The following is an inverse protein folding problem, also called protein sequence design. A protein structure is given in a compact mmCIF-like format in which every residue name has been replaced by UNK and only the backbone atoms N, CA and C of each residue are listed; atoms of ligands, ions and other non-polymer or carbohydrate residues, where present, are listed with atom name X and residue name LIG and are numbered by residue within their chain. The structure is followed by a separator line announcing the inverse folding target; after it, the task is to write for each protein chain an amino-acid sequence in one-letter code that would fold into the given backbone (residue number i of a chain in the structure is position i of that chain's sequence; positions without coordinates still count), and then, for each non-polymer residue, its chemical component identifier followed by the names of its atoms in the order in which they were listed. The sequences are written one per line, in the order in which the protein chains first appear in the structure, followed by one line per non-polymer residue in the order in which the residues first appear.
data_IF_545813449235
#
_entry.id   IF_545813449235
#
_cell.length_a   1.000
_cell.length_b   1.000
_cell.length_c   1.000
_cell.angle_alpha   90.00
_cell.angle_beta   90.00
_cell.angle_gamma   90.00
#
_symmetry.space_group_name_H-M   'P 1'
#
loop_
_entity.id
_entity.type
_entity.pdbx_description
1 polymer ?
#
# COMPACT_ATOMS: atom_id res chain seq x y z
N UNK A 1 -3.73 -2.67 -5.93
CA UNK A 1 -3.07 -4.22 -6.10
C UNK A 1 -3.56 -5.01 -7.05
N UNK A 2 -3.31 -5.39 -7.93
CA UNK A 2 -3.41 -6.42 -9.04
C UNK A 2 -3.22 -8.30 -8.72
N UNK A 3 -4.18 -8.58 -8.81
CA UNK A 3 -3.75 -10.06 -9.06
C UNK A 3 -3.78 -10.45 -7.26
N UNK A 4 -4.49 -10.38 -6.25
CA UNK A 4 -4.12 -10.66 -5.08
C UNK A 4 -5.24 -11.80 -4.61
N UNK A 5 -5.06 -12.30 -3.86
CA UNK A 5 -5.75 -13.28 -2.77
C UNK A 5 -5.46 -13.80 -1.61
N UNK A 6 -6.01 -14.14 -0.73
CA UNK A 6 -6.24 -14.60 0.93
C UNK A 6 -7.18 -15.94 0.86
N UNK A 7 -6.65 -16.20 2.30
CA UNK A 7 -7.92 -17.31 2.97
C UNK A 7 -9.22 -16.66 3.27
N UNK A 8 -10.16 -17.54 2.79
CA UNK A 8 -11.78 -17.06 2.88
C UNK A 8 -11.44 -16.48 4.80
N UNK A 9 -11.08 -17.19 5.90
CA UNK A 9 -10.64 -17.60 7.49
C UNK A 9 -10.15 -16.21 7.65
N UNK A 10 -9.25 -16.11 6.39
CA UNK A 10 -8.31 -14.48 6.95
C UNK A 10 -8.89 -13.06 6.72
N UNK A 11 -9.98 -13.43 5.62
CA UNK A 11 -10.91 -12.20 5.31
C UNK A 11 -11.94 -11.72 6.50
N UNK A 12 -12.18 -13.30 6.82
CA UNK A 12 -13.60 -13.49 7.37
C UNK A 12 -13.80 -12.51 8.55
N UNK A 13 -12.47 -12.17 9.24
CA UNK A 13 -12.36 -11.91 10.55
C UNK A 13 -11.66 -10.23 10.06
N UNK A 14 -11.84 -9.57 9.06
CA UNK A 14 -11.21 -8.68 9.18
C UNK A 14 -12.49 -8.01 9.43
N UNK A 15 -12.07 -7.14 10.24
CA UNK A 15 -13.14 -5.90 10.55
C UNK A 15 -12.66 -4.53 9.55
N UNK A 16 -13.32 -4.47 8.51
CA UNK A 16 -13.03 -3.01 7.93
C UNK A 16 -13.24 -1.71 8.25
N UNK A 17 -14.30 -1.49 9.13
CA UNK A 17 -14.20 -0.30 10.03
C UNK A 17 -13.82 -0.54 11.48
N UNK A 18 -12.66 -0.67 11.69
CA UNK A 18 -11.84 -0.84 13.32
C UNK A 18 -11.42 0.70 13.36
N UNK A 19 -12.21 1.76 13.29
CA UNK A 19 -12.07 3.04 13.69
C UNK A 19 -11.37 3.19 15.12
N UNK A 20 -11.53 2.52 15.80
CA UNK A 20 -10.98 2.44 17.73
C UNK A 20 -9.35 1.87 16.82
N UNK A 21 -9.19 1.31 16.06
CA UNK A 21 -7.83 0.73 16.03
C UNK A 21 -6.98 1.47 14.95
N UNK A 22 -7.78 2.52 13.80
CA UNK A 22 -6.95 3.47 13.46
C UNK A 22 -6.95 4.38 14.06
N UNK A 23 -7.33 4.85 14.99
CA UNK A 23 -7.08 6.14 16.04
C UNK A 23 -5.39 5.49 17.00
N UNK A 24 -5.48 3.97 17.32
CA UNK A 24 -4.39 3.92 17.92
C UNK A 24 -3.68 4.01 17.16
N UNK A 25 -3.15 3.64 15.51
CA UNK A 25 -2.09 3.62 15.23
C UNK A 25 -1.79 5.19 14.79
N UNK A 26 -2.67 6.04 15.06
CA UNK A 26 -2.76 7.66 14.37
C UNK A 26 -1.89 7.92 15.52
N UNK A 27 -2.32 8.03 16.40
CA UNK A 27 -1.96 8.50 17.93
C UNK A 27 -0.62 8.06 18.48
N UNK A 28 -0.16 6.96 18.21
CA UNK A 28 1.22 6.88 18.46
C UNK A 28 2.18 6.88 17.42
N UNK A 29 2.95 7.51 17.53
CA UNK A 29 4.83 7.60 16.72
C UNK A 29 5.37 6.53 16.79
N UNK A 30 4.95 5.56 17.45
CA UNK A 30 5.72 4.51 17.35
C UNK A 30 5.12 2.98 16.56
N UNK A 31 3.93 3.31 16.18
CA UNK A 31 2.96 2.52 15.47
C UNK A 31 3.03 2.75 14.24
N UNK A 32 3.26 4.21 14.03
CA UNK A 32 3.01 5.06 12.62
C UNK A 32 3.97 5.01 12.30
N UNK A 33 5.05 4.89 12.49
CA UNK A 33 6.41 4.26 11.97
C UNK A 33 6.69 2.94 12.08
N UNK A 34 6.16 2.07 12.47
CA UNK A 34 6.56 0.63 11.57
C UNK A 34 5.37 0.61 10.82
N UNK A 35 4.23 1.22 10.99
CA UNK A 35 3.25 0.84 10.04
C UNK A 35 3.61 1.43 8.37
N UNK A 36 4.17 2.27 8.29
CA UNK A 36 5.05 3.42 7.57
C UNK A 36 6.13 2.39 6.90
N UNK A 37 6.43 1.26 7.87
CA UNK A 37 7.75 0.74 7.63
C UNK A 37 7.89 0.05 5.53
N UNK A 38 7.25 -0.18 5.54
CA UNK A 38 7.03 -0.64 3.35
C UNK A 38 7.15 0.79 2.55
N UNK A 39 6.16 1.53 3.70
CA UNK A 39 6.03 2.87 2.38
C UNK A 39 5.26 3.73 3.48
N UNK A 40 6.08 4.95 3.02
CA UNK A 40 5.77 5.98 3.84
C UNK A 40 4.56 6.83 3.97
N UNK A 41 3.73 6.82 3.26
CA UNK A 41 1.96 6.98 2.76
C UNK A 41 0.83 6.63 3.36
N UNK A 42 1.39 5.27 4.17
CA UNK A 42 0.24 4.51 4.80
C UNK A 42 -0.29 5.01 5.57
N UNK A 43 0.59 5.70 7.01
CA UNK A 43 -0.63 6.44 8.06
C UNK A 43 -0.96 7.61 7.32
N UNK A 44 -0.81 8.18 6.16
CA UNK A 44 -1.72 9.19 5.72
C UNK A 44 -2.73 8.59 4.85
N UNK A 45 -2.60 7.80 3.85
CA UNK A 45 -4.14 7.13 3.30
C UNK A 45 -4.81 6.41 4.59
N UNK A 46 -4.23 6.03 5.58
CA UNK A 46 -5.08 5.52 7.18
C UNK A 46 -5.60 6.64 7.69
N UNK A 47 -5.12 8.12 7.26
CA UNK A 47 -5.92 9.48 7.91
C UNK A 47 -6.94 9.70 7.02
N UNK A 48 -6.84 9.88 5.57
CA UNK A 48 -7.91 10.05 4.69
C UNK A 48 -9.18 9.33 4.81
N UNK A 49 -8.78 7.47 5.07
CA UNK A 49 -9.56 6.54 5.44
C UNK A 49 -10.66 6.96 6.93
N UNK A 50 -9.82 7.14 8.13
CA UNK A 50 -10.28 7.36 8.98
C UNK A 50 -11.23 8.78 9.23
N UNK A 51 -11.18 9.87 8.39
CA UNK A 51 -11.87 10.96 8.48
C UNK A 51 -13.22 10.08 7.22
N UNK A 52 -13.33 9.49 6.33
CA UNK A 52 -13.90 9.34 5.49
C UNK A 52 -13.82 10.20 4.44
N UNK A 53 -12.63 10.57 4.05
CA UNK A 53 -12.34 11.42 2.60
C UNK A 53 -11.27 10.36 1.90
N UNK A 54 -11.44 8.73 1.97
CA UNK A 54 -11.02 8.05 0.76
C UNK A 54 -12.21 6.98 1.03
N UNK A 55 -12.48 6.26 0.16
CA UNK A 55 -12.73 4.64 0.66
C UNK A 55 -12.04 3.62 -0.10
N UNK A 56 -11.20 3.28 0.97
CA UNK A 56 -10.22 2.30 0.38
C UNK A 56 -10.51 0.93 0.87
N UNK A 57 -10.43 -0.10 0.14
CA UNK A 57 -10.60 -1.65 1.37
C UNK A 57 -9.26 -1.61 1.58
N UNK A 58 -8.44 -1.51 0.68
CA UNK A 58 -6.20 -1.73 0.09
C UNK A 58 -5.90 -1.48 1.82
N UNK A 59 -5.99 -0.19 1.96
CA UNK A 59 -5.69 0.52 3.47
C UNK A 59 -5.96 -0.30 4.47
N UNK A 60 -7.38 -0.55 4.60
CA UNK A 60 -8.20 -1.48 5.88
C UNK A 60 -7.87 -2.16 5.70
N UNK A 61 -7.42 -3.12 4.70
CA UNK A 61 -7.09 -4.35 4.42
C UNK A 61 -5.52 -4.42 5.60
N UNK A 62 -4.84 -3.43 4.56
CA UNK A 62 -3.32 -3.40 5.26
C UNK A 62 -3.24 -3.24 6.79
N UNK A 63 -4.02 -2.28 7.17
CA UNK A 63 -4.47 -2.16 8.83
C UNK A 63 -4.89 -3.13 9.35
N UNK A 64 -5.91 -4.24 8.67
CA UNK A 64 -5.84 -5.46 9.30
C UNK A 64 -4.62 -6.34 9.31
N UNK A 65 -4.07 -6.68 8.42
CA UNK A 65 -3.05 -7.09 8.26
C UNK A 65 -1.71 -6.42 9.59
N UNK A 66 -1.35 -5.90 9.49
CA UNK A 66 -0.41 -4.81 10.49
C UNK A 66 -1.17 -5.58 12.17
N UNK A 67 -2.52 -5.27 12.51
CA UNK A 67 -3.03 -5.73 13.09
C UNK A 67 -2.84 -7.29 14.11
N UNK A 68 -2.91 -7.84 13.40
CA UNK A 68 -2.85 -9.79 13.01
C UNK A 68 -0.94 -9.84 12.90
N UNK A 69 -0.16 -9.02 12.90
CA UNK A 69 1.11 -9.01 12.51
C UNK A 69 1.30 -10.13 11.63
N UNK A 70 0.60 -9.98 10.29
CA UNK A 70 0.52 -10.55 9.08
C UNK A 70 1.96 -10.22 8.27
N UNK A 71 1.94 -11.13 6.64
CA UNK A 71 3.26 -10.61 6.06
C UNK A 71 2.44 -11.08 4.60
N UNK A 72 3.36 -9.91 3.80
CA UNK A 72 2.16 -10.25 2.42
C UNK A 72 3.38 -10.97 1.65
N UNK A 73 2.87 -11.96 1.06
CA UNK A 73 3.82 -12.46 0.02
C UNK A 73 3.78 -12.13 -1.63
N UNK A 74 5.31 -11.61 -2.07
CA UNK A 74 4.92 -10.79 -3.72
C UNK A 74 5.91 -11.69 -4.21
N UNK A 75 5.05 -12.04 -5.77
CA UNK A 75 5.67 -12.89 -6.62
C UNK A 75 7.00 -11.78 -7.01
N UNK A 76 7.69 -12.54 -7.74
CA UNK A 76 9.37 -12.43 -8.36
C UNK A 76 9.40 -11.45 -9.56
N UNK A 77 8.24 -12.64 -10.43
CA UNK A 77 7.78 -11.95 -11.71
C UNK A 77 6.48 -11.94 -11.43
N UNK A 78 6.18 -10.86 -12.33
CA UNK A 78 4.33 -10.38 -12.45
C UNK A 78 4.11 -11.52 -13.64
N UNK A 79 2.60 -12.22 -12.84
CA UNK A 79 1.94 -13.06 -14.10
C UNK A 79 0.86 -12.26 -14.49
N UNK A 80 0.77 -11.57 -14.47
CA UNK A 80 -0.36 -10.28 -14.52
C UNK A 80 0.13 -9.01 -14.78
N UNK A 81 -0.73 -9.01 -16.06
CA UNK A 81 -0.63 -7.70 -16.60
C UNK A 81 -1.58 -6.02 -16.56
N UNK A 82 -1.75 -4.96 -15.75
CA UNK A 82 -2.46 -4.15 -16.09
C UNK A 82 -2.74 -3.38 -17.23
N UNK A 83 -4.28 -4.00 -18.09
CA UNK A 83 -4.60 -3.12 -19.64
C UNK A 83 -4.80 -2.04 -18.99
N UNK A 84 -5.01 -1.30 -17.67
CA UNK A 84 -6.04 0.15 -18.06
C UNK A 84 -5.48 1.31 -17.83
N UNK A 85 -3.68 1.55 -18.42
CA UNK A 85 -3.24 2.35 -18.53
C UNK A 85 -3.45 3.03 -20.10
N UNK A 86 -4.03 2.67 -20.94
CA UNK A 86 -4.59 3.67 -21.92
C UNK A 86 -5.88 4.27 -21.56
N UNK A 87 -6.29 4.78 -20.69
CA UNK A 87 -6.78 5.66 -20.03
C UNK A 87 -8.47 5.26 -20.14
N UNK A 88 -8.56 3.85 -20.26
CA UNK A 88 -9.75 3.16 -20.58
C UNK A 88 -10.19 2.42 -18.92
N UNK A 89 -9.04 2.47 -17.90
CA UNK A 89 -8.98 2.22 -16.11
C UNK A 89 -9.85 3.43 -15.57
N UNK A 90 -10.75 2.84 -14.40
CA UNK A 90 -11.61 3.14 -13.35
C UNK A 90 -10.81 4.87 -13.21
N UNK A 91 -9.32 4.95 -12.71
CA UNK A 91 -8.05 5.87 -12.70
C UNK A 91 -8.20 6.74 -13.83
N UNK A 92 -8.56 6.54 -15.14
CA UNK A 92 -7.95 7.03 -16.04
C UNK A 92 -6.83 7.42 -16.73
N UNK A 93 -5.67 6.59 -15.50
CA UNK A 93 -4.13 6.97 -16.28
C UNK A 93 -3.92 6.08 -17.23
N UNK A 94 -3.26 6.86 -17.93
CA UNK A 94 -2.54 6.58 -19.09
C UNK A 94 -1.15 7.31 -19.37
N UNK A 95 -0.36 6.04 -18.20
CA UNK A 95 0.86 6.11 -18.60
C UNK A 95 1.18 5.25 -17.08
N UNK A 96 1.50 3.53 -17.81
CA UNK A 96 2.44 2.35 -17.00
C UNK A 96 3.62 2.78 -16.02
N UNK A 97 3.77 3.39 -14.51
CA UNK A 97 5.17 4.07 -14.10
C UNK A 97 5.69 3.08 -13.51
N UNK A 98 4.56 1.48 -13.56
CA UNK A 98 5.14 -0.01 -13.66
C UNK A 98 6.21 -0.51 -14.72
N UNK A 99 5.98 -0.44 -15.35
CA UNK A 99 6.70 -0.87 -16.77
C UNK A 99 6.86 -2.38 -16.77
N UNK A 100 5.45 -3.21 -16.61
CA UNK A 100 5.59 -4.82 -16.14
C UNK A 100 5.72 -5.20 -17.31
N UNK A 101 7.36 -6.15 -16.96
CA UNK A 101 7.41 -7.41 -18.08
C UNK A 101 6.15 -8.47 -17.93
N UNK A 102 6.24 -9.04 -18.54
CA UNK A 102 5.04 -10.32 -18.32
C UNK A 102 5.78 -11.51 -18.51
N UNK A 103 6.42 -12.22 -17.36
CA UNK A 103 7.07 -13.76 -17.29
C UNK A 103 5.88 -14.54 -18.31
N UNK A 104 6.63 -15.08 -19.16
CA UNK A 104 6.04 -16.41 -19.94
C UNK A 104 6.18 -17.41 -19.70
N UNK A 105 7.12 -17.41 -18.87
CA UNK A 105 7.61 -18.74 -18.03
C UNK A 105 6.59 -19.32 -17.24
N UNK A 106 5.90 -20.85 -17.80
CA UNK A 106 5.01 -21.65 -16.82
C UNK A 106 6.20 -22.45 -15.91
N UNK A 107 6.42 -21.51 -14.93
CA UNK A 107 7.31 -22.41 -13.79
C UNK A 107 6.43 -22.74 -13.25
N UNK A 108 6.72 -24.34 -12.71
CA UNK A 108 6.27 -24.77 -11.83
C UNK A 108 6.66 -24.11 -10.27
N UNK A 109 5.66 -23.66 -9.85
CA UNK A 109 5.96 -22.82 -8.09
C UNK A 109 6.05 -23.93 -7.04
N UNK A 110 6.95 -24.39 -6.34
CA UNK A 110 7.65 -25.29 -5.70
C UNK A 110 7.16 -23.97 -4.39
N UNK A 111 5.51 -24.43 -4.01
CA UNK A 111 5.30 -23.87 -3.01
C UNK A 111 5.82 -24.99 -0.89
N UNK A 112 7.39 -24.90 -1.56
CA UNK A 112 7.62 -25.59 -0.01
C UNK A 112 7.80 -24.28 1.41
N UNK A 113 6.95 -25.15 2.36
CA UNK A 113 6.92 -24.25 3.29
C UNK A 113 8.43 -23.71 4.12
N UNK A 114 8.87 -22.64 3.23
CA UNK A 114 9.66 -21.63 3.80
C UNK A 114 9.52 -20.81 4.87
N UNK A 115 10.14 -20.51 5.45
CA UNK A 115 10.50 -19.76 6.83
C UNK A 115 9.96 -18.48 6.38
N UNK A 116 8.94 -17.85 6.51
CA UNK A 116 8.90 -16.52 5.86
C UNK A 116 9.65 -15.40 6.60
N UNK A 117 11.16 -15.21 5.78
CA UNK A 117 11.71 -13.93 5.82
C UNK A 117 11.34 -12.82 5.56
N UNK A 118 11.67 -11.76 6.01
CA UNK A 118 11.89 -10.24 5.89
C UNK A 118 13.07 -9.61 4.85
N UNK A 119 13.32 -9.83 3.54
CA UNK A 119 14.16 -9.16 2.85
C UNK A 119 14.37 -7.64 3.23
N UNK A 120 15.05 -7.27 3.91
CA UNK A 120 15.62 -5.66 4.33
C UNK A 120 15.54 -5.19 2.54
N UNK A 121 16.75 -5.79 1.22
CA UNK A 121 16.49 -5.26 0.57
C UNK A 121 15.46 -5.01 -0.40
N UNK A 122 14.57 -6.21 -0.64
CA UNK A 122 12.88 -5.98 -1.18
C UNK A 122 12.41 -4.58 -0.36
N UNK A 123 12.25 -4.39 1.14
CA UNK A 123 11.79 -3.76 1.36
C UNK A 123 12.38 -2.03 1.19
N UNK A 124 13.78 -2.02 1.09
CA UNK A 124 14.11 -0.71 0.82
C UNK A 124 14.02 -0.32 -0.90
N UNK A 125 13.81 -1.13 -1.78
CA UNK A 125 13.64 -0.77 -3.08
C UNK A 125 11.98 -0.67 -3.11
N UNK A 126 11.29 -1.32 -2.36
CA UNK A 126 9.73 -0.47 -2.16
C UNK A 126 9.30 0.55 -1.43
N UNK A 127 10.61 0.84 -0.57
CA UNK A 127 10.46 1.89 0.06
C UNK A 127 10.27 3.23 -1.35
N UNK A 128 12.33 3.29 -1.76
CA UNK A 128 12.49 3.90 -2.78
C UNK A 128 10.91 4.34 -3.47
N UNK A 129 11.01 2.80 -4.38
CA UNK A 129 9.68 3.36 -5.30
C UNK A 129 8.33 4.04 -4.72
N UNK A 130 7.71 3.97 -3.57
CA UNK A 130 6.81 5.05 -3.11
C UNK A 130 6.86 6.15 -2.61
N UNK A 131 8.63 5.95 -2.69
CA UNK A 131 8.11 7.52 -2.19
C UNK A 131 8.34 8.96 -3.43
N UNK A 132 8.29 8.41 -3.95
CA UNK A 132 7.65 9.27 -5.41
C UNK A 132 9.54 9.86 -6.12
N UNK A 133 9.29 10.63 -7.21
CA UNK A 133 10.92 10.97 -7.77
C UNK A 133 10.87 12.51 -7.12
N UNK A 134 9.93 13.24 -6.70
CA UNK A 134 9.32 14.48 -6.12
C UNK A 134 10.24 14.56 -4.37
N UNK A 135 11.25 15.59 -4.69
CA UNK A 135 11.98 15.88 -3.45
C UNK A 135 10.82 16.54 -2.32
N UNK A 136 10.37 17.44 -3.14
CA UNK A 136 8.77 18.02 -2.73
C UNK A 136 8.12 17.44 -1.95
N UNK A 137 7.56 16.09 -2.54
CA UNK A 137 6.83 14.89 -1.85
C UNK A 137 7.32 14.30 -0.77
N UNK A 138 8.60 14.11 -0.30
CA UNK A 138 9.48 13.40 0.15
C UNK A 138 9.54 14.40 1.66
N UNK A 139 9.74 15.69 1.68
CA UNK A 139 9.62 16.87 2.21
C UNK A 139 8.28 16.71 3.21
N UNK A 140 7.47 16.60 2.48
CA UNK A 140 5.79 16.82 2.54
C UNK A 140 5.53 15.53 3.45
N UNK A 141 6.21 14.28 2.79
CA UNK A 141 5.46 13.38 3.81
C UNK A 141 6.51 12.80 5.17
N UNK A 142 7.94 13.52 5.36
CA UNK A 142 9.01 13.71 6.18
C UNK A 142 8.15 14.91 7.21
N UNK A 143 7.39 15.94 6.80
CA UNK A 143 7.30 16.76 7.49
C UNK A 143 5.38 15.93 8.60
N UNK A 144 4.92 15.53 7.79
CA UNK A 144 4.03 14.75 8.18
C UNK A 144 3.65 13.63 8.83
N UNK A 145 4.97 13.32 8.77
CA UNK A 145 5.14 12.20 9.88
C UNK A 145 5.77 12.81 11.03
N UNK A 146 6.25 13.63 11.05
CA UNK A 146 7.22 14.50 12.00
C UNK A 146 6.22 15.10 13.02
N UNK A 147 5.09 15.94 12.18
CA UNK A 147 4.35 17.05 12.92
C UNK A 147 2.89 16.36 12.58
N UNK A 148 2.38 15.60 12.61
CA UNK A 148 0.79 15.08 11.55
C UNK A 148 0.04 16.57 10.86
N UNK A 149 0.95 17.21 10.62
CA UNK A 149 -0.14 18.21 9.30
C UNK A 149 0.17 17.74 8.18
N UNK A 150 -1.12 17.97 7.82
CA UNK A 150 -1.38 17.56 6.22
C UNK A 150 -1.43 18.60 5.44
N UNK A 151 -0.46 19.06 4.36
CA UNK A 151 -0.06 19.84 3.51
C UNK A 151 -1.27 19.47 2.69
N UNK A 152 -2.05 20.70 2.18
CA UNK A 152 -3.18 20.61 1.28
C UNK A 152 -2.95 20.17 -0.32
N UNK A 153 -1.76 20.15 -0.73
CA UNK A 153 -1.12 19.39 -2.21
C UNK A 153 -0.46 18.13 -1.99
N UNK A 154 -1.18 17.32 -1.75
CA UNK A 154 -1.54 15.97 -2.58
C UNK A 154 -2.47 16.11 -3.16
N UNK A 155 -2.46 16.82 -4.57
CA UNK A 155 -3.50 17.46 -5.27
C UNK A 155 -3.98 16.14 -6.39
N UNK A 156 -2.54 15.52 -6.21
CA UNK A 156 -2.50 14.60 -7.38
C UNK A 156 -3.12 12.60 -7.39
N UNK A 157 -2.77 12.40 -5.80
CA UNK A 157 -3.07 10.72 -5.45
C UNK A 157 -4.58 10.63 -5.13
N UNK A 158 -5.14 12.01 -4.85
CA UNK A 158 -6.74 12.23 -3.92
C UNK A 158 -7.37 12.13 -5.73
N UNK A 159 -6.87 13.09 -6.62
CA UNK A 159 -7.65 13.13 -7.97
C UNK A 159 -7.72 11.99 -9.05
N UNK A 160 -7.19 11.22 -8.43
CA UNK A 160 -7.35 9.38 -9.22
C UNK A 160 -8.26 8.57 -8.48
N UNK A 161 -8.50 8.63 -7.51
CA UNK A 161 -9.59 8.47 -6.26
C UNK A 161 -10.84 9.02 -6.53
N UNK A 162 -11.20 10.20 -6.54
CA UNK A 162 -12.18 10.62 -6.49
C UNK A 162 -12.67 10.85 -8.03
N UNK A 163 -12.75 10.49 -9.19
CA UNK A 163 -13.24 10.57 -10.51
C UNK A 163 -13.85 9.18 -11.35
#
# INVERSE_FOLDING_TARGET
SWGWGTWKSKWAICDFEDQAYYKKILSDTHLIKMFNWSGKSFSYFLTLQAKGEVNSWLIRWYAHIFKSKGVCIWATDTKLKNVGFDGSGQHKVKHDIYNQKESNSIDEYDFQDKTTTFDKGVIKQFRQFFMGPNIIDKIKTVLYLKTGLLFEKIDDVSKHYNN
#
